data_IF_767808639772
#
_entry.id   IF_767808639772
#
_cell.length_a   1.000
_cell.length_b   1.000
_cell.length_c   1.000
_cell.angle_alpha   90.00
_cell.angle_beta   90.00
_cell.angle_gamma   90.00
#
_symmetry.space_group_name_H-M   'P 1'
#
loop_
_entity.id
_entity.type
_entity.pdbx_description
1 polymer ?
#
# COMPACT_ATOMS: atom_id res chain seq x y z
N UNK A 1 52.91 -10.65 -16.46
CA UNK A 1 51.95 -10.92 -15.36
C UNK A 1 50.67 -9.58 -15.59
N UNK A 2 49.51 -10.25 -16.18
CA UNK A 2 48.40 -9.05 -16.53
C UNK A 2 47.03 -10.00 -15.70
N UNK A 3 46.69 -9.89 -14.48
CA UNK A 3 45.97 -9.66 -13.31
C UNK A 3 44.62 -9.28 -14.49
N UNK A 4 43.64 -10.22 -14.98
CA UNK A 4 42.53 -9.83 -15.94
C UNK A 4 41.41 -10.24 -14.60
N UNK A 5 41.06 -8.80 -13.97
CA UNK A 5 40.03 -9.09 -13.25
C UNK A 5 38.73 -9.08 -13.91
N UNK A 6 38.02 -10.35 -13.53
CA UNK A 6 36.29 -10.87 -14.34
C UNK A 6 35.38 -9.68 -13.13
N UNK A 7 34.91 -9.01 -13.81
CA UNK A 7 33.71 -8.56 -12.90
C UNK A 7 32.46 -8.96 -13.65
N UNK A 8 32.45 -10.16 -12.78
CA UNK A 8 30.65 -10.51 -12.77
C UNK A 8 29.98 -9.84 -12.28
N UNK A 9 28.41 -9.07 -13.56
CA UNK A 9 27.57 -8.90 -12.41
C UNK A 9 26.87 -9.75 -11.98
N UNK A 10 26.70 -8.87 -10.78
CA UNK A 10 25.84 -9.16 -9.49
C UNK A 10 24.33 -9.33 -10.04
N UNK A 11 24.54 -10.57 -10.73
CA UNK A 11 22.47 -10.61 -10.91
C UNK A 11 21.86 -10.29 -9.70
N UNK A 12 21.24 -9.05 -9.35
CA UNK A 12 20.40 -8.64 -8.37
C UNK A 12 19.03 -9.24 -9.37
N UNK A 13 18.46 -10.34 -8.36
CA UNK A 13 17.01 -11.00 -8.88
C UNK A 13 16.18 -10.05 -8.48
N UNK A 14 15.39 -9.87 -9.43
CA UNK A 14 14.57 -9.00 -9.53
C UNK A 14 13.16 -9.28 -8.85
N UNK A 15 12.46 -9.12 -7.60
CA UNK A 15 11.06 -9.21 -7.23
C UNK A 15 10.94 -10.93 -6.82
N UNK A 16 11.45 -11.05 -5.83
CA UNK A 16 10.74 -11.82 -5.41
C UNK A 16 9.16 -11.69 -5.15
N UNK A 17 8.09 -12.92 -5.43
CA UNK A 17 6.75 -12.81 -5.14
C UNK A 17 6.01 -11.84 -3.72
N UNK A 18 7.04 -12.35 -2.83
CA UNK A 18 7.17 -11.52 -1.43
C UNK A 18 7.47 -9.74 -2.13
N UNK A 19 8.08 -9.89 -2.48
CA UNK A 19 8.39 -8.23 -2.77
C UNK A 19 7.72 -7.35 -3.56
N UNK A 20 6.86 -7.88 -4.39
CA UNK A 20 5.87 -7.63 -5.52
C UNK A 20 4.55 -7.03 -4.33
N UNK A 21 4.34 -8.08 -3.48
CA UNK A 21 2.81 -7.72 -2.69
C UNK A 21 3.32 -6.68 -1.58
N UNK A 22 4.84 -7.11 -0.96
CA UNK A 22 5.05 -5.63 -0.07
C UNK A 22 5.21 -4.26 -0.56
N UNK A 23 5.52 -4.24 -1.93
CA UNK A 23 5.85 -2.99 -2.60
C UNK A 23 4.36 -2.97 -2.87
N UNK A 24 3.20 -3.66 -3.12
CA UNK A 24 2.46 -2.99 -3.85
C UNK A 24 1.43 -2.40 -2.29
N UNK A 25 1.36 -3.03 -1.09
CA UNK A 25 0.99 -2.81 0.09
C UNK A 25 1.66 -1.12 0.53
N UNK A 26 2.72 -1.05 0.35
CA UNK A 26 3.22 0.28 0.53
C UNK A 26 3.06 1.42 -0.48
N UNK A 27 3.28 0.72 -1.85
CA UNK A 27 2.51 1.79 -2.87
C UNK A 27 0.61 2.44 -2.92
N UNK A 28 0.30 1.36 -2.33
CA UNK A 28 -1.37 1.55 -2.34
C UNK A 28 -1.45 2.45 -0.53
N UNK A 29 -0.86 2.03 0.48
CA UNK A 29 -1.13 2.87 1.26
C UNK A 29 -0.52 3.86 1.42
N UNK A 30 0.58 4.42 1.22
CA UNK A 30 0.97 6.11 0.56
C UNK A 30 0.26 6.55 -0.42
N UNK A 31 -0.44 6.37 -1.44
CA UNK A 31 -1.51 6.41 -2.20
C UNK A 31 -2.54 7.06 -1.66
N UNK A 32 -2.84 6.02 -0.47
CA UNK A 32 -4.34 6.16 0.03
C UNK A 32 -3.92 7.68 1.24
N UNK A 33 -3.06 7.40 1.88
CA UNK A 33 -2.65 8.32 3.02
C UNK A 33 -2.41 9.98 2.21
N UNK A 34 -1.84 9.73 0.93
CA UNK A 34 -1.43 11.33 0.21
C UNK A 34 -2.73 11.90 -0.04
N UNK A 35 -3.87 11.12 -0.77
CA UNK A 35 -5.38 11.36 -1.09
C UNK A 35 -5.58 11.75 0.18
N UNK A 36 -5.96 11.59 1.58
CA UNK A 36 -6.25 11.88 2.97
C UNK A 36 -5.88 13.52 3.15
N UNK A 37 -4.74 13.16 3.05
CA UNK A 37 -3.40 14.90 3.24
C UNK A 37 -4.59 15.52 2.23
N UNK A 38 -4.48 15.22 0.87
CA UNK A 38 -4.97 16.29 0.17
C UNK A 38 -6.60 16.75 0.31
N UNK A 39 -7.62 16.32 0.59
CA UNK A 39 -8.66 15.92 1.34
C UNK A 39 -8.74 17.25 2.72
N UNK A 40 -7.58 16.51 3.61
CA UNK A 40 -7.71 17.38 4.84
C UNK A 40 -7.61 18.95 4.27
N UNK A 41 -6.17 18.94 3.37
CA UNK A 41 -5.84 20.40 3.22
C UNK A 41 -7.30 21.10 2.41
N UNK A 42 -7.56 20.33 1.29
CA UNK A 42 -8.76 20.98 0.97
C UNK A 42 -9.65 21.44 1.73
N UNK A 43 -10.35 20.51 2.54
CA UNK A 43 -11.54 20.73 3.74
C UNK A 43 -11.03 22.19 4.23
N UNK A 44 -9.27 22.31 4.84
CA UNK A 44 -9.24 23.42 5.40
C UNK A 44 -8.79 24.69 4.92
N UNK A 45 -9.16 24.70 3.33
CA UNK A 45 -9.41 25.79 2.12
C UNK A 45 -10.34 26.12 2.40
N UNK A 46 -11.28 25.43 2.51
CA UNK A 46 -12.60 25.82 2.42
C UNK A 46 -13.52 25.08 1.65
N UNK A 47 -12.91 24.20 0.86
CA UNK A 47 -12.98 23.51 -0.40
C UNK A 47 -13.24 21.71 -0.27
N UNK A 48 -14.93 21.71 -0.77
CA UNK A 48 -15.42 20.48 -0.40
C UNK A 48 -15.85 19.51 -1.83
N UNK A 49 -15.07 19.98 -2.89
CA UNK A 49 -15.51 19.65 -4.31
C UNK A 49 -14.49 18.21 -4.56
N UNK A 50 -15.01 17.14 -4.71
CA UNK A 50 -14.61 16.07 -4.86
C UNK A 50 -14.28 15.27 -3.62
N UNK A 51 -14.67 15.48 -2.63
CA UNK A 51 -14.18 14.67 -1.26
C UNK A 51 -14.60 13.37 -0.95
N UNK A 52 -15.85 13.60 -1.39
CA UNK A 52 -16.53 11.73 -1.49
C UNK A 52 -15.95 10.86 -2.35
N UNK A 53 -15.61 11.52 -3.74
CA UNK A 53 -15.07 10.77 -4.41
C UNK A 53 -13.74 10.26 -4.55
N UNK A 54 -12.98 11.15 -3.79
CA UNK A 54 -11.70 10.84 -3.29
C UNK A 54 -11.16 10.21 -1.89
N UNK A 55 -12.31 10.47 -1.24
CA UNK A 55 -12.38 9.51 0.04
C UNK A 55 -12.78 7.79 -0.44
N UNK A 56 -13.61 8.06 -0.90
CA UNK A 56 -13.67 6.55 -1.86
C UNK A 56 -12.72 6.04 -2.23
N UNK A 57 -12.17 6.48 -3.02
CA UNK A 57 -10.96 6.19 -3.68
C UNK A 57 -9.67 5.84 -2.63
N UNK A 58 -9.26 6.60 -1.70
CA UNK A 58 -8.65 6.35 -0.63
C UNK A 58 -9.00 5.01 0.06
N UNK A 59 -10.17 4.90 0.48
CA UNK A 59 -10.66 3.44 0.26
C UNK A 59 -10.52 2.24 0.37
N UNK A 60 -10.52 2.50 -1.29
CA UNK A 60 -10.09 1.34 -2.32
C UNK A 60 -8.83 0.90 -2.02
N UNK A 61 -7.96 2.08 -2.08
CA UNK A 61 -6.22 1.91 -1.90
C UNK A 61 -6.12 1.16 -0.47
N UNK A 62 -6.86 1.29 0.24
CA UNK A 62 -6.56 0.99 1.73
C UNK A 62 -7.17 -0.80 1.93
N UNK A 63 -8.11 -0.96 1.42
CA UNK A 63 -8.43 -2.02 1.28
C UNK A 63 -7.97 -3.13 0.58
N UNK A 64 -7.04 -2.44 -0.78
CA UNK A 64 -6.35 -3.63 -1.25
C UNK A 64 -4.75 -3.87 -0.93
N UNK A 65 -4.32 -2.62 0.19
CA UNK A 65 -3.38 -2.67 0.39
C UNK A 65 -3.56 -4.00 1.68
N UNK A 66 -4.52 -3.61 2.07
CA UNK A 66 -4.54 -4.56 3.36
C UNK A 66 -4.52 -6.60 2.78
N UNK A 67 -5.37 -6.06 1.29
CA UNK A 67 -5.32 -7.67 0.76
C UNK A 67 -3.58 -8.19 0.27
N UNK A 68 -3.27 -7.03 -0.36
CA UNK A 68 -1.46 -7.51 -0.11
C UNK A 68 -0.48 -7.94 0.88
N UNK A 69 -0.72 -7.11 1.82
CA UNK A 69 -0.06 -7.75 3.11
C UNK A 69 -0.39 -8.88 3.36
N UNK A 70 -2.09 -9.35 3.08
CA UNK A 70 -2.64 -10.97 3.67
C UNK A 70 -1.25 -12.00 3.04
N UNK A 71 -1.22 -11.23 1.41
CA UNK A 71 -0.79 -12.29 0.50
C UNK A 71 0.83 -12.14 0.68
N UNK A 72 1.15 -11.04 1.50
CA UNK A 72 3.41 -11.08 1.63
C UNK A 72 2.99 -12.12 2.98
N UNK A 73 1.80 -11.83 3.97
CA UNK A 73 2.15 -13.17 4.99
C UNK A 73 2.16 -14.63 4.43
N UNK A 74 1.03 -14.70 3.82
CA UNK A 74 0.62 -15.98 3.47
C UNK A 74 2.16 -16.54 2.31
N UNK A 75 2.67 -15.96 1.38
CA UNK A 75 4.03 -16.21 0.62
C UNK A 75 5.49 -16.78 1.88
N UNK A 76 5.57 -15.86 2.77
CA UNK A 76 6.38 -15.69 3.83
C UNK A 76 6.11 -17.07 4.66
N UNK A 77 4.95 -17.40 4.55
CA UNK A 77 4.43 -18.98 5.46
C UNK A 77 4.28 -18.59 6.57
N UNK A 78 3.73 -17.32 7.36
CA UNK A 78 4.17 -16.59 8.42
C UNK A 78 2.08 -16.33 8.60
N UNK A 79 1.85 -16.22 9.42
CA UNK A 79 0.62 -15.34 9.93
C UNK A 79 0.34 -14.57 10.02
N UNK A 80 -0.95 -13.85 8.90
CA UNK A 80 -1.40 -11.99 9.13
C UNK A 80 -1.92 -11.83 10.73
N UNK A 81 -1.08 -11.00 11.54
CA UNK A 81 -1.70 -10.38 12.05
C UNK A 81 -3.69 -9.77 11.91
N UNK A 82 -4.05 -10.94 11.86
CA UNK A 82 -5.31 -10.63 11.15
C UNK A 82 -5.99 -9.76 11.97
N UNK A 83 -6.51 -9.76 13.16
CA UNK A 83 -7.24 -8.73 14.08
C UNK A 83 -6.87 -7.38 13.46
N UNK A 84 -5.42 -6.96 13.66
CA UNK A 84 -5.00 -5.61 13.39
C UNK A 84 -5.72 -5.30 11.96
N UNK A 85 -5.25 -6.23 11.07
CA UNK A 85 -5.94 -6.07 9.15
C UNK A 85 -7.21 -5.92 9.43
N UNK A 86 -8.22 -6.68 10.07
CA UNK A 86 -9.58 -6.37 10.21
C UNK A 86 -9.58 -5.03 11.01
N UNK A 87 -9.21 -4.72 12.02
CA UNK A 87 -9.10 -3.06 12.28
C UNK A 87 -9.20 -2.40 11.51
N UNK A 88 -8.07 -2.42 10.24
CA UNK A 88 -7.93 -1.50 9.05
C UNK A 88 -9.08 -1.80 8.20
N UNK A 89 -9.30 -2.75 7.93
CA UNK A 89 -10.54 -2.90 6.97
C UNK A 89 -11.68 -2.42 7.27
N UNK A 90 -12.18 -2.19 8.65
CA UNK A 90 -13.56 -2.12 8.86
C UNK A 90 -13.07 -0.20 8.75
N UNK A 91 -11.88 0.23 9.26
CA UNK A 91 -11.84 1.68 9.24
C UNK A 91 -11.88 2.28 7.87
N UNK A 92 -11.30 1.50 6.53
CA UNK A 92 -11.57 1.56 5.26
C UNK A 92 -12.92 1.85 4.93
N UNK A 93 -13.31 0.41 4.96
CA UNK A 93 -15.05 0.61 4.99
C UNK A 93 -16.27 1.21 5.56
N UNK A 94 -15.76 1.95 6.31
CA UNK A 94 -16.67 3.23 7.06
C UNK A 94 -16.04 4.17 6.34
N UNK A 95 -15.00 4.64 5.71
CA UNK A 95 -14.91 5.83 5.04
C UNK A 95 -15.27 5.67 3.69
N UNK A 96 -15.61 4.22 3.04
CA UNK A 96 -16.08 4.31 1.76
C UNK A 96 -17.25 4.69 1.70
N UNK A 97 -18.17 4.04 2.64
CA UNK A 97 -19.48 4.40 3.02
C UNK A 97 -20.20 5.57 3.90
N UNK A 98 -19.13 6.45 4.22
CA UNK A 98 -19.35 7.72 4.82
C UNK A 98 -19.85 8.82 3.84
N UNK A 99 -19.84 8.87 3.03
CA UNK A 99 -20.22 9.05 1.52
C UNK A 99 -21.28 8.11 0.60
#
# INVERSE_FOLDING_TARGET
MCLVTIFSPVEIFADTALDVYMNDFYSKSNEASQILKEIESSLKEGSRKKVCSRQREAARLGLLANKSLIKAFEIEGANPPMQAIKASQQRWESILNEC
#
